data_IF_684250894588
#
_entry.id   IF_684250894588
#
_cell.length_a   1.000
_cell.length_b   1.000
_cell.length_c   1.000
_cell.angle_alpha   90.00
_cell.angle_beta   90.00
_cell.angle_gamma   90.00
#
_symmetry.space_group_name_H-M   'P 1'
#
loop_
_entity.id
_entity.type
_entity.pdbx_description
1 polymer ?
#
# COMPACT_ATOMS: atom_id res chain seq x y z
N UNK A 1 -5.54 -7.94 -4.03
CA UNK A 1 -4.40 -6.81 -4.55
C UNK A 1 -4.90 -7.13 -6.18
N UNK A 2 -4.49 -8.36 -6.50
CA UNK A 2 -4.56 -8.42 -8.25
C UNK A 2 -6.27 -8.28 -8.65
N UNK A 3 -6.99 -8.81 -8.07
CA UNK A 3 -8.15 -8.58 -8.35
C UNK A 3 -9.29 -6.73 -8.08
N UNK A 4 -8.56 -6.13 -7.30
CA UNK A 4 -8.32 -4.74 -7.26
C UNK A 4 -7.20 -3.64 -8.30
N UNK A 5 -6.83 -4.78 -9.31
CA UNK A 5 -6.08 -4.23 -10.03
C UNK A 5 -4.50 -3.30 -10.03
N UNK A 6 -3.65 -3.95 -8.42
CA UNK A 6 -2.64 -3.84 -7.95
C UNK A 6 -1.88 -5.14 -7.99
N UNK A 7 -0.48 -5.40 -8.68
CA UNK A 7 0.40 -6.50 -8.87
C UNK A 7 1.71 -6.54 -7.43
N UNK A 8 1.96 -7.09 -6.99
CA UNK A 8 2.69 -6.75 -5.99
C UNK A 8 4.19 -6.93 -6.36
N UNK A 9 4.77 -6.09 -6.39
CA UNK A 9 6.25 -6.13 -6.58
C UNK A 9 7.17 -7.04 -6.27
N UNK A 10 6.93 -7.84 -4.88
CA UNK A 10 7.84 -8.67 -4.09
C UNK A 10 7.45 -9.64 -4.80
N UNK A 11 8.71 -10.57 -5.18
CA UNK A 11 9.00 -11.45 -6.36
C UNK A 11 8.97 -13.55 -5.22
N UNK A 12 7.83 -13.61 -4.59
CA UNK A 12 7.31 -14.88 -3.68
C UNK A 12 8.20 -14.30 -2.41
N UNK A 13 8.20 -15.30 -1.07
CA UNK A 13 8.91 -15.39 0.04
C UNK A 13 7.81 -15.75 1.31
N UNK A 14 8.05 -15.03 2.18
CA UNK A 14 7.82 -15.20 3.70
C UNK A 14 6.46 -14.12 3.33
N UNK A 15 5.44 -14.43 3.90
CA UNK A 15 4.37 -14.06 3.90
C UNK A 15 4.42 -12.51 4.31
N UNK A 16 5.18 -11.67 5.08
CA UNK A 16 5.35 -10.70 5.98
C UNK A 16 6.67 -10.53 5.75
N UNK A 17 7.22 -9.97 5.41
CA UNK A 17 8.80 -9.72 5.17
C UNK A 17 9.55 -8.53 5.69
N UNK A 18 10.59 -9.05 6.57
CA UNK A 18 11.12 -7.32 6.99
C UNK A 18 11.87 -6.89 5.22
N UNK A 19 11.86 -5.51 5.07
CA UNK A 19 12.65 -5.06 4.03
C UNK A 19 13.14 -3.63 4.72
N UNK A 20 14.43 -3.83 4.23
CA UNK A 20 15.21 -2.24 4.53
C UNK A 20 14.43 -1.47 3.36
N UNK A 21 14.98 -0.19 3.33
CA UNK A 21 15.14 0.79 2.44
C UNK A 21 15.19 0.93 0.88
N UNK A 22 16.28 -0.11 1.06
CA UNK A 22 17.13 -0.12 0.41
C UNK A 22 16.83 -1.52 -0.94
N UNK A 23 16.27 -2.67 -0.14
CA UNK A 23 15.05 -3.44 -0.92
C UNK A 23 13.91 -2.69 -1.51
N UNK A 24 13.45 -1.77 -0.67
CA UNK A 24 12.48 -0.81 -1.40
C UNK A 24 12.75 -0.25 -2.63
N UNK A 25 13.92 -0.11 -2.62
CA UNK A 25 14.46 0.66 -4.08
C UNK A 25 14.52 0.18 -5.22
N UNK A 26 15.14 -1.16 -4.49
CA UNK A 26 15.32 -1.86 -5.74
C UNK A 26 14.35 -2.96 -5.99
N UNK A 27 12.96 -2.38 -5.52
CA UNK A 27 12.13 -2.80 -5.98
C UNK A 27 11.17 -2.28 -6.99
N UNK A 28 11.27 -0.97 -7.08
CA UNK A 28 10.84 0.19 -8.05
C UNK A 28 9.62 0.38 -7.66
N UNK A 29 8.83 0.31 -6.81
CA UNK A 29 7.72 0.39 -6.55
C UNK A 29 6.65 1.59 -7.05
N UNK A 30 5.98 1.17 -8.25
CA UNK A 30 5.12 2.55 -8.85
C UNK A 30 3.96 3.18 -7.61
N UNK A 31 3.52 2.29 -6.72
CA UNK A 31 2.51 2.59 -5.86
C UNK A 31 3.29 2.62 -4.35
N UNK A 32 2.71 3.10 -3.05
CA UNK A 32 2.74 2.73 -2.23
C UNK A 32 1.88 3.33 -1.48
N UNK A 33 1.55 1.62 -0.51
CA UNK A 33 0.45 2.33 0.04
C UNK A 33 0.27 2.08 2.03
N UNK A 34 0.00 3.36 2.41
CA UNK A 34 0.21 3.11 3.37
C UNK A 34 -1.16 3.11 4.44
N UNK A 35 -1.00 1.77 5.25
CA UNK A 35 -2.10 1.50 6.12
C UNK A 35 -2.76 2.59 7.55
N UNK A 36 -3.72 3.06 7.60
CA UNK A 36 -4.25 3.43 9.07
C UNK A 36 -4.31 2.92 10.04
N UNK A 37 -4.11 1.84 9.74
CA UNK A 37 -4.45 0.49 10.95
C UNK A 37 -3.30 -0.28 10.67
N UNK A 38 -2.63 -1.28 11.81
CA UNK A 38 -2.77 -0.53 12.81
C UNK A 38 -1.74 -0.12 13.28
N UNK A 39 -0.60 0.35 12.59
CA UNK A 39 0.61 1.91 12.88
C UNK A 39 -0.38 3.03 11.91
N UNK A 40 -0.67 3.67 12.25
CA UNK A 40 -1.58 4.98 12.11
C UNK A 40 -0.19 5.59 11.18
N UNK A 41 0.07 5.69 9.62
CA UNK A 41 1.08 6.19 9.01
C UNK A 41 0.19 7.75 8.82
N UNK A 42 1.18 8.62 8.79
CA UNK A 42 0.95 10.17 8.89
C UNK A 42 1.65 11.03 8.01
N UNK A 43 1.33 11.88 7.37
CA UNK A 43 1.89 12.31 5.83
C UNK A 43 3.04 12.42 6.24
N UNK A 44 3.96 13.15 7.31
CA UNK A 44 5.53 13.05 7.67
C UNK A 44 6.05 11.59 7.04
N UNK A 45 5.77 10.56 7.54
CA UNK A 45 6.10 9.07 7.00
C UNK A 45 6.20 9.16 5.88
N UNK A 46 4.77 9.69 4.72
CA UNK A 46 5.14 9.78 3.19
C UNK A 46 6.04 10.43 2.80
N UNK A 47 5.94 12.02 3.37
CA UNK A 47 7.22 12.85 3.34
C UNK A 47 8.86 12.08 2.97
N UNK A 48 9.11 11.15 4.62
CA UNK A 48 9.77 10.15 4.57
C UNK A 48 10.66 9.62 3.35
N UNK A 49 9.15 8.58 2.88
CA UNK A 49 9.60 8.03 2.00
C UNK A 49 9.72 8.62 0.49
N UNK A 50 8.89 9.45 0.07
CA UNK A 50 8.60 10.06 -1.28
C UNK A 50 10.34 11.09 -1.13
N UNK A 51 11.26 11.32 0.01
CA UNK A 51 12.45 11.79 -0.87
C UNK A 51 13.34 10.75 -1.10
N UNK A 52 13.13 9.43 -0.48
CA UNK A 52 14.06 8.24 -1.17
C UNK A 52 13.26 7.94 -2.51
N UNK A 53 11.88 7.67 -2.74
CA UNK A 53 11.32 7.42 -3.61
C UNK A 53 10.78 8.45 -4.27
N UNK A 54 11.14 9.24 -4.96
CA UNK A 54 10.28 10.40 -5.47
C UNK A 54 9.49 10.35 -6.80
N UNK A 55 9.63 9.12 -7.27
CA UNK A 55 8.93 8.93 -8.48
C UNK A 55 7.46 7.67 -8.09
N UNK A 56 7.35 7.21 -6.79
CA UNK A 56 6.10 6.77 -6.06
C UNK A 56 5.28 7.46 -5.67
N UNK A 57 4.54 6.68 -6.04
CA UNK A 57 3.04 7.79 -6.00
C UNK A 57 2.72 7.34 -4.08
N UNK A 58 1.99 7.97 -3.04
CA UNK A 58 1.73 7.47 -2.17
C UNK A 58 0.57 7.69 -1.94
N UNK A 59 -0.11 7.04 -1.32
CA UNK A 59 -1.79 7.05 -0.14
C UNK A 59 -1.80 6.33 1.16
N UNK A 60 -2.17 7.05 1.59
CA UNK A 60 -2.62 6.56 3.02
C UNK A 60 -4.21 5.68 2.81
N UNK A 61 -4.09 4.71 3.49
CA UNK A 61 -5.63 3.85 3.21
C UNK A 61 -5.90 3.72 4.28
N UNK A 62 -7.41 2.87 4.36
CA UNK A 62 -7.97 2.64 5.46
C UNK A 62 -7.62 0.88 5.03
N UNK A 63 -6.98 0.66 6.92
CA UNK A 63 -6.22 -0.12 6.68
C UNK A 63 -7.51 -1.62 6.82
N UNK A 64 -8.41 -1.44 7.59
CA UNK A 64 -9.32 -2.88 7.61
C UNK A 64 -10.15 -3.18 6.39
N UNK A 65 -10.49 -2.03 5.15
CA UNK A 65 -10.16 -2.68 3.68
C UNK A 65 -9.66 -3.60 3.29
N UNK A 66 -8.52 -3.59 4.05
CA UNK A 66 -7.58 -5.03 3.18
C UNK A 66 -7.02 -6.01 4.10
N UNK A 67 -7.37 -5.53 5.71
CA UNK A 67 -7.40 -6.62 6.51
C UNK A 67 -8.29 -7.07 7.61
N UNK A 68 -9.58 -6.75 7.32
CA UNK A 68 -10.49 -6.97 8.19
C UNK A 68 -11.50 -7.77 7.10
N UNK A 69 -11.12 -8.82 6.93
CA UNK A 69 -12.42 -9.98 6.23
C UNK A 69 -13.56 -10.01 7.16
N UNK A 70 -15.02 -9.63 6.41
CA UNK A 70 -16.18 -9.37 7.04
C UNK A 70 -17.57 -8.82 6.13
N UNK A 71 -18.44 -8.54 6.84
CA UNK A 71 -19.40 -7.60 6.37
C UNK A 71 -19.20 -6.06 5.66
N UNK A 72 -17.70 -6.00 6.01
CA UNK A 72 -17.06 -4.85 5.41
C UNK A 72 -16.68 -4.96 3.57
N UNK A 73 -16.76 -6.48 3.34
CA UNK A 73 -16.45 -6.95 1.98
C UNK A 73 -17.06 -6.02 1.04
N UNK A 74 -18.13 -6.02 1.14
CA UNK A 74 -19.46 -4.89 0.86
C UNK A 74 -18.86 -3.74 -0.15
N UNK A 75 -18.28 -2.94 0.71
CA UNK A 75 -17.77 -2.22 0.31
C UNK A 75 -16.32 -2.02 -0.45
N UNK A 76 -15.52 -3.08 -0.01
CA UNK A 76 -13.55 -3.10 -0.92
C UNK A 76 -14.26 -2.70 -2.47
N UNK A 77 -15.19 -3.14 -3.07
CA UNK A 77 -15.02 -2.99 -4.55
C UNK A 77 -15.18 -1.50 -4.89
N UNK A 78 -16.20 -0.54 -4.16
CA UNK A 78 -15.83 0.77 -4.45
C UNK A 78 -15.14 1.25 -3.90
N UNK A 79 -14.57 1.08 -2.85
CA UNK A 79 -13.07 1.32 -2.24
C UNK A 79 -12.15 1.32 -3.06
N UNK A 80 -11.84 0.19 -3.98
CA UNK A 80 -10.41 -0.15 -5.26
C UNK A 80 -10.68 0.82 -6.27
N UNK A 81 -12.10 0.92 -6.37
CA UNK A 81 -12.45 1.51 -7.38
C UNK A 81 -11.72 3.18 -7.44
N UNK A 82 -11.93 3.76 -6.25
CA UNK A 82 -11.75 4.75 -5.79
C UNK A 82 -10.72 5.19 -5.48
N UNK A 83 -9.77 3.96 -5.09
CA UNK A 83 -8.21 4.16 -4.59
C UNK A 83 -7.66 4.03 -6.21
N UNK A 84 -7.85 3.57 -7.02
CA UNK A 84 -7.07 3.56 -8.68
C UNK A 84 -7.29 4.97 -9.30
N UNK A 85 -7.80 5.85 -8.60
CA UNK A 85 -8.18 6.94 -9.22
C UNK A 85 -7.57 7.86 -8.39
N UNK A 86 -7.28 7.65 -7.25
CA UNK A 86 -5.98 8.25 -6.62
C UNK A 86 -4.38 7.97 -6.57
N UNK A 87 -3.93 6.90 -7.26
CA UNK A 87 -2.90 6.37 -7.53
C UNK A 87 -2.84 5.95 -8.86
#
# INVERSE_FOLDING_TARGET
MDMAGFEKVMPGGTRYPELTLEDVLALEPEVILLSSEPFPFKPRHAEEIQAILPQAQWEIVDGEMFSWYGSRLLHSRAYFEELRQKV
#
